data_IF_082933447710
#
_entry.id   IF_082933447710
#
_cell.length_a   1.000
_cell.length_b   1.000
_cell.length_c   1.000
_cell.angle_alpha   90.00
_cell.angle_beta   90.00
_cell.angle_gamma   90.00
#
_symmetry.space_group_name_H-M   'P 1'
#
loop_
_entity.id
_entity.type
_entity.pdbx_description
1 polymer ?
#
# COMPACT_ATOMS: atom_id res chain seq x y z
N UNK A 1 -20.94 -6.61 21.83
CA UNK A 1 -20.27 -8.14 20.86
C UNK A 1 -20.07 -6.72 20.05
N UNK A 2 -18.86 -6.16 19.70
CA UNK A 2 -18.53 -5.44 18.76
C UNK A 2 -18.18 -5.84 17.44
N UNK A 3 -18.78 -6.22 16.08
CA UNK A 3 -18.03 -6.92 15.34
C UNK A 3 -17.36 -5.34 14.34
N UNK A 4 -16.36 -5.12 14.98
CA UNK A 4 -15.69 -4.07 14.19
C UNK A 4 -15.11 -4.76 12.78
N UNK A 5 -15.82 -3.76 11.70
CA UNK A 5 -16.12 -4.22 10.06
C UNK A 5 -14.31 -3.58 10.22
N UNK A 6 -13.40 -4.46 9.45
CA UNK A 6 -12.18 -4.38 9.09
C UNK A 6 -11.99 -3.96 8.18
N UNK A 7 -11.59 -2.12 8.95
CA UNK A 7 -11.36 -1.31 7.36
C UNK A 7 -10.03 -1.58 6.81
N UNK A 8 -10.16 -2.02 4.93
CA UNK A 8 -9.16 -2.45 3.97
C UNK A 8 -9.35 -1.24 3.43
N UNK A 9 -7.36 -0.79 3.18
CA UNK A 9 -7.27 0.58 2.35
C UNK A 9 -6.67 0.05 1.00
N UNK A 10 -7.50 0.07 -0.57
CA UNK A 10 -6.68 -0.50 -1.59
C UNK A 10 -6.52 1.22 -2.28
N UNK A 11 -5.29 0.81 -2.57
CA UNK A 11 -4.58 1.74 -4.12
C UNK A 11 -5.26 1.34 -5.28
N UNK A 12 -5.95 2.39 -6.70
CA UNK A 12 -6.78 2.22 -7.39
C UNK A 12 -5.91 3.00 -8.23
N UNK A 13 -4.95 2.74 -9.05
CA UNK A 13 -4.33 3.71 -10.31
C UNK A 13 -5.30 3.18 -11.03
N UNK A 14 -5.46 4.61 -11.81
CA UNK A 14 -6.50 5.16 -12.83
C UNK A 14 -5.64 5.77 -13.97
N UNK A 15 -6.01 5.68 -15.03
CA UNK A 15 -5.22 6.18 -16.27
C UNK A 15 -5.15 7.91 -16.45
N UNK A 16 -6.44 8.30 -15.84
CA UNK A 16 -6.91 10.08 -16.24
C UNK A 16 -7.83 10.22 -14.64
N UNK A 17 -7.90 11.74 -14.75
CA UNK A 17 -8.81 12.44 -13.56
C UNK A 17 -10.49 11.76 -14.10
N UNK A 18 -10.34 11.93 -15.39
CA UNK A 18 -11.80 11.56 -15.42
C UNK A 18 -12.49 10.61 -15.53
N UNK A 19 -11.28 8.94 -15.38
CA UNK A 19 -11.99 7.60 -15.27
C UNK A 19 -11.90 8.07 -13.25
N UNK A 20 -10.78 8.38 -13.08
CA UNK A 20 -11.34 8.59 -11.17
C UNK A 20 -12.30 8.98 -10.96
N UNK A 21 -12.96 10.30 -11.57
CA UNK A 21 -14.14 10.91 -11.44
C UNK A 21 -15.15 9.62 -11.51
N UNK A 22 -15.61 9.26 -13.02
CA UNK A 22 -16.24 8.03 -12.77
C UNK A 22 -16.18 6.45 -11.85
N UNK A 23 -15.04 6.35 -11.48
CA UNK A 23 -14.88 5.29 -10.12
C UNK A 23 -15.58 5.78 -9.07
N UNK A 24 -15.07 7.05 -8.58
CA UNK A 24 -15.94 7.30 -7.57
C UNK A 24 -16.82 7.45 -7.47
N UNK A 25 -17.75 8.26 -8.79
CA UNK A 25 -19.05 7.97 -8.65
C UNK A 25 -20.06 6.53 -8.39
N UNK A 26 -19.43 5.82 -9.44
CA UNK A 26 -19.64 4.69 -9.48
C UNK A 26 -19.93 3.93 -7.91
N UNK A 27 -18.22 4.05 -7.39
CA UNK A 27 -18.42 3.33 -5.95
C UNK A 27 -19.50 4.19 -5.08
N UNK A 28 -19.48 5.09 -4.78
CA UNK A 28 -20.47 6.07 -4.16
C UNK A 28 -21.65 5.37 -4.86
N UNK A 29 -22.51 5.24 -5.75
CA UNK A 29 -23.29 4.79 -6.03
C UNK A 29 -23.76 3.19 -5.68
N UNK A 30 -23.03 2.60 -5.48
CA UNK A 30 -23.30 1.35 -4.94
C UNK A 30 -22.99 0.91 -3.68
N UNK A 31 -22.49 1.94 -2.55
CA UNK A 31 -22.05 2.36 -1.44
C UNK A 31 -23.77 2.48 -0.44
N UNK A 32 -24.57 3.15 -1.64
CA UNK A 32 -25.79 4.46 -1.52
C UNK A 32 -26.87 2.87 -1.26
N UNK A 33 -26.50 2.06 -2.65
CA UNK A 33 -27.58 1.33 -2.79
C UNK A 33 -27.62 0.00 -1.85
N UNK A 34 -26.33 -0.18 -1.36
CA UNK A 34 -26.02 -1.13 -0.71
C UNK A 34 -26.68 -0.54 1.05
N UNK A 35 -26.52 0.60 1.38
CA UNK A 35 -27.52 1.32 2.16
C UNK A 35 -28.78 1.42 2.30
N UNK A 36 -29.35 1.06 1.03
CA UNK A 36 -31.07 1.54 0.74
C UNK A 36 -31.77 0.13 0.87
N UNK A 37 -31.21 -0.96 0.54
CA UNK A 37 -32.02 -2.12 0.10
C UNK A 37 -31.99 -3.01 1.47
N UNK A 38 -32.98 -3.39 2.02
CA UNK A 38 -32.76 -4.43 3.45
C UNK A 38 -33.06 -5.96 2.98
N UNK A 39 -32.96 -6.32 1.41
CA UNK A 39 -32.62 -7.71 1.27
C UNK A 39 -31.48 -7.97 1.17
N UNK A 40 -30.52 -7.11 0.76
CA UNK A 40 -29.29 -7.44 0.42
C UNK A 40 -28.27 -8.20 1.57
N UNK A 41 -28.72 -7.37 2.89
CA UNK A 41 -27.99 -7.40 3.91
C UNK A 41 -28.08 -9.13 4.93
N UNK A 42 -28.44 -9.91 3.81
CA UNK A 42 -28.77 -11.28 4.68
C UNK A 42 -27.36 -12.16 3.73
N UNK A 43 -27.01 -11.72 2.34
CA UNK A 43 -25.78 -12.36 1.76
C UNK A 43 -24.28 -11.15 1.84
N UNK A 44 -23.79 -11.53 2.83
CA UNK A 44 -21.94 -11.08 2.81
C UNK A 44 -21.27 -12.12 1.52
N UNK A 45 -21.56 -12.40 0.49
CA UNK A 45 -20.86 -13.19 -0.09
C UNK A 45 -20.75 -12.13 -1.43
N UNK A 46 -19.20 -12.07 -1.81
CA UNK A 46 -18.96 -10.88 -2.62
C UNK A 46 -19.43 -11.57 -4.53
N UNK A 47 -20.45 -11.04 -4.64
CA UNK A 47 -21.30 -10.99 -5.78
C UNK A 47 -20.40 -10.37 -6.96
N UNK A 48 -19.54 -11.20 -7.07
CA UNK A 48 -18.18 -10.84 -8.23
C UNK A 48 -18.74 -10.67 -9.71
N UNK A 49 -20.32 -9.78 -10.31
CA UNK A 49 -21.47 -10.15 -11.18
C UNK A 49 -20.32 -10.14 -12.10
N UNK A 50 -20.23 -11.31 -12.66
CA UNK A 50 -19.49 -11.60 -13.59
C UNK A 50 -20.51 -11.15 -15.02
N UNK A 51 -20.49 -10.22 -15.75
CA UNK A 51 -21.64 -9.99 -16.83
C UNK A 51 -21.50 -10.62 -17.64
N UNK A 52 -22.21 -11.55 -18.10
CA UNK A 52 -22.81 -11.98 -19.14
C UNK A 52 -23.39 -11.28 -20.36
N UNK A 53 -23.26 -10.72 -21.08
CA UNK A 53 -23.33 -10.54 -22.57
C UNK A 53 -24.84 -10.66 -23.47
N UNK A 54 -26.01 -10.14 -23.10
CA UNK A 54 -26.67 -10.25 -24.15
C UNK A 54 -26.73 -9.06 -25.00
N UNK A 55 -27.14 -8.74 -26.46
CA UNK A 55 -27.59 -7.79 -27.86
C UNK A 55 -27.68 -6.31 -27.29
N UNK A 56 -27.54 -5.87 -28.08
CA UNK A 56 -27.56 -5.60 -29.50
C UNK A 56 -27.05 -4.22 -30.45
N UNK A 57 -26.04 -3.76 -30.84
CA UNK A 57 -26.36 -2.97 -32.07
C UNK A 57 -24.59 -2.61 -32.36
N UNK A 58 -24.78 -2.83 -33.95
CA UNK A 58 -23.14 -2.58 -34.48
C UNK A 58 -22.93 -1.35 -34.50
N UNK A 59 -21.80 -1.17 -33.99
CA UNK A 59 -20.92 0.47 -34.70
C UNK A 59 -19.14 0.00 -34.15
N UNK A 60 -18.57 -0.62 -35.62
CA UNK A 60 -16.95 -0.41 -35.51
C UNK A 60 -16.88 0.49 -35.13
N UNK A 61 -16.09 0.27 -33.57
CA UNK A 61 -15.08 1.30 -32.91
C UNK A 61 -14.21 0.27 -33.06
N UNK A 62 -12.90 0.67 -33.65
CA UNK A 62 -11.77 -0.17 -33.78
C UNK A 62 -11.60 0.15 -31.70
N UNK A 63 -11.65 -1.37 -30.80
CA UNK A 63 -10.85 -1.51 -29.77
C UNK A 63 -9.76 -2.00 -29.38
N UNK A 64 -8.85 -0.69 -29.76
CA UNK A 64 -8.00 -1.57 -28.94
C UNK A 64 -7.94 -1.46 -27.72
N UNK A 65 -7.67 -2.64 -27.70
CA UNK A 65 -8.34 -3.73 -26.51
C UNK A 65 -6.85 -3.20 -25.50
N UNK A 66 -7.00 -2.65 -24.91
CA UNK A 66 -6.27 -1.97 -23.69
C UNK A 66 -6.26 -2.80 -23.04
N UNK A 67 -5.00 -4.33 -23.14
CA UNK A 67 -4.80 -4.93 -22.25
C UNK A 67 -4.89 -4.92 -20.57
N UNK A 68 -5.64 -4.98 -19.76
CA UNK A 68 -5.34 -4.90 -18.46
C UNK A 68 -4.47 -5.72 -17.80
N UNK A 69 -2.94 -4.90 -17.81
CA UNK A 69 -2.26 -5.17 -17.69
C UNK A 69 -1.84 -5.32 -16.30
N UNK A 70 -1.64 -7.06 -15.66
CA UNK A 70 -1.90 -7.42 -14.19
C UNK A 70 -0.64 -6.79 -13.28
N UNK A 71 -1.39 -5.96 -12.62
CA UNK A 71 0.13 -5.28 -11.69
C UNK A 71 0.34 -6.66 -10.81
N UNK A 72 1.75 -6.71 -10.44
CA UNK A 72 2.69 -7.77 -9.89
C UNK A 72 3.64 -7.42 -8.93
N UNK A 73 3.69 -7.80 -8.08
CA UNK A 73 4.51 -7.66 -7.06
C UNK A 73 5.80 -8.96 -6.57
N UNK A 74 6.83 -8.69 -7.13
CA UNK A 74 8.75 -9.59 -6.90
C UNK A 74 9.26 -9.39 -5.85
N UNK A 75 9.00 -10.26 -5.18
CA UNK A 75 10.36 -9.90 -3.83
C UNK A 75 11.76 -9.63 -4.39
N UNK A 76 12.32 -8.50 -4.07
CA UNK A 76 13.69 -8.49 -4.23
C UNK A 76 15.31 -9.09 -3.63
N UNK A 77 14.69 -9.14 -2.25
CA UNK A 77 15.54 -9.82 -1.22
C UNK A 77 14.45 -10.46 0.07
N UNK A 78 15.65 -11.74 0.31
CA UNK A 78 14.75 -12.39 1.36
C UNK A 78 14.18 -11.63 2.82
N UNK A 79 13.23 -11.52 2.77
CA UNK A 79 13.20 -10.76 4.25
C UNK A 79 13.64 -11.38 5.32
N UNK A 80 14.04 -9.48 6.10
CA UNK A 80 14.84 -9.73 6.94
C UNK A 80 14.33 -9.08 8.64
N UNK A 81 15.08 -9.07 9.32
CA UNK A 81 14.35 -9.37 10.83
C UNK A 81 15.33 -7.40 11.47
N UNK A 82 13.96 -6.94 11.84
CA UNK A 82 15.14 -5.65 12.57
C UNK A 82 13.89 -5.02 13.73
N UNK A 83 14.73 -4.38 14.31
CA UNK A 83 13.61 -3.49 15.38
C UNK A 83 13.20 -2.24 14.90
N UNK A 84 12.04 -2.47 15.04
CA UNK A 84 10.91 -0.94 14.47
C UNK A 84 11.13 -0.05 15.33
N UNK A 85 11.84 1.13 15.40
CA UNK A 85 10.88 1.95 16.14
C UNK A 85 10.42 3.31 15.81
N UNK A 86 9.69 4.15 16.60
CA UNK A 86 8.60 5.21 16.35
C UNK A 86 9.52 6.82 16.79
N UNK A 87 9.60 7.52 15.89
CA UNK A 87 9.93 9.07 17.08
C UNK A 87 7.84 9.08 17.07
N UNK A 88 8.14 9.82 18.67
CA UNK A 88 6.47 9.87 19.26
C UNK A 88 7.19 11.61 19.97
N UNK A 89 5.92 12.25 19.15
CA UNK A 89 5.87 13.41 19.84
C UNK A 89 6.80 14.51 19.46
N UNK A 90 6.90 15.83 19.92
CA UNK A 90 7.53 17.22 19.65
C UNK A 90 8.81 16.89 19.80
N UNK A 91 9.66 16.27 20.95
CA UNK A 91 10.77 15.95 21.87
C UNK A 91 11.80 15.02 21.32
N UNK A 92 11.34 13.96 19.51
CA UNK A 92 12.15 13.16 19.36
C UNK A 92 12.56 12.29 19.57
N UNK A 93 12.19 11.74 20.98
CA UNK A 93 11.95 10.68 21.43
C UNK A 93 11.74 8.98 20.94
N UNK A 94 12.48 8.43 20.35
CA UNK A 94 12.68 6.89 19.91
C UNK A 94 11.38 6.04 20.98
N UNK A 95 10.14 5.67 20.29
CA UNK A 95 9.77 4.34 21.03
C UNK A 95 10.15 3.34 20.43
N UNK A 96 10.08 2.44 20.74
CA UNK A 96 10.39 1.13 20.37
C UNK A 96 8.87 0.53 20.38
N UNK A 97 8.90 -0.07 19.25
CA UNK A 97 7.51 -1.14 18.67
C UNK A 97 7.83 -2.23 18.79
N UNK A 98 8.68 -2.61 18.72
CA UNK A 98 9.20 -3.97 18.44
C UNK A 98 9.78 -5.04 17.57
N UNK A 99 9.85 -6.12 18.08
CA UNK A 99 10.74 -6.87 16.69
C UNK A 99 9.95 -6.75 15.82
N UNK A 100 10.38 -6.86 14.33
CA UNK A 100 9.49 -6.63 13.04
C UNK A 100 10.52 -7.32 12.11
N UNK A 101 9.42 -7.50 11.12
CA UNK A 101 10.07 -8.13 9.26
C UNK A 101 9.95 -6.98 8.28
N UNK A 102 11.13 -6.76 7.46
CA UNK A 102 10.73 -6.07 6.29
C UNK A 102 11.21 -7.03 5.44
N UNK A 103 10.47 -6.64 4.51
CA UNK A 103 10.69 -7.24 2.97
C UNK A 103 10.43 -6.01 2.05
N UNK A 104 11.23 -6.19 0.76
CA UNK A 104 11.03 -4.65 -0.32
C UNK A 104 10.59 -5.68 -1.40
N UNK A 105 9.55 -5.19 -2.50
CA UNK A 105 9.59 -5.63 -3.38
C UNK A 105 8.78 -5.02 -4.55
N UNK A 106 9.41 -5.30 -5.74
CA UNK A 106 9.44 -4.45 -7.44
C UNK A 106 8.03 -4.85 -7.66
N UNK A 107 7.30 -3.89 -7.90
CA UNK A 107 6.05 -3.57 -8.43
C UNK A 107 6.49 -3.66 -10.12
N UNK A 108 5.82 -4.74 -10.74
CA UNK A 108 5.42 -4.24 -12.11
C UNK A 108 4.11 -4.28 -12.90
N UNK A 109 4.31 -3.58 -13.92
CA UNK A 109 4.80 -2.77 -14.98
C UNK A 109 5.84 -1.49 -14.47
N UNK A 110 5.28 -0.74 -13.39
CA UNK A 110 5.60 0.56 -12.76
C UNK A 110 6.77 0.87 -12.23
N UNK A 111 7.49 -0.36 -12.24
CA UNK A 111 9.08 -0.25 -11.73
C UNK A 111 9.40 0.07 -9.86
N UNK A 112 7.87 0.67 -9.46
CA UNK A 112 8.17 1.07 -8.44
C UNK A 112 8.46 -0.16 -6.82
N UNK A 113 9.43 -0.23 -5.99
CA UNK A 113 9.80 -0.19 -4.93
C UNK A 113 9.47 -0.09 -3.54
N UNK A 114 8.43 -1.15 -2.85
CA UNK A 114 7.41 -1.05 -2.14
C UNK A 114 7.69 -1.95 -1.06
N UNK A 115 7.66 -1.45 0.44
CA UNK A 115 8.25 -1.72 1.53
C UNK A 115 7.20 -2.04 1.96
N UNK A 116 7.21 -2.95 2.86
CA UNK A 116 6.34 -4.25 4.04
C UNK A 116 7.31 -4.42 4.91
N UNK A 117 6.53 -3.52 6.15
CA UNK A 117 6.93 -3.69 7.82
C UNK A 117 5.79 -4.34 8.79
N UNK A 118 6.51 -6.02 9.49
CA UNK A 118 5.24 -6.01 10.35
C UNK A 118 5.99 -6.48 11.69
N UNK A 119 5.40 -6.76 12.79
CA UNK A 119 5.60 -6.88 13.98
C UNK A 119 5.81 -8.23 13.55
N UNK A 120 6.55 -8.97 14.46
CA UNK A 120 6.74 -10.75 14.86
C UNK A 120 5.81 -11.13 15.60
N UNK A 121 4.98 -10.08 16.69
CA UNK A 121 4.53 -10.82 17.85
C UNK A 121 3.19 -10.69 16.99
N UNK A 122 2.77 -10.17 16.45
CA UNK A 122 0.92 -10.06 16.02
C UNK A 122 1.37 -10.13 14.68
N UNK A 123 1.92 -10.57 13.69
CA UNK A 123 1.91 -10.35 12.35
C UNK A 123 1.09 -9.30 12.04
N UNK A 124 0.99 -8.15 12.21
CA UNK A 124 0.22 -7.10 11.98
C UNK A 124 1.64 -6.40 11.48
N UNK A 125 0.85 -6.07 9.91
CA UNK A 125 1.62 -5.15 9.12
C UNK A 125 1.14 -3.69 9.83
N UNK A 126 2.70 -2.89 9.71
CA UNK A 126 2.48 -1.74 10.41
C UNK A 126 2.69 -0.20 9.32
N UNK A 127 3.68 -0.86 8.26
CA UNK A 127 3.97 -0.26 7.26
C UNK A 127 3.54 -1.34 5.91
N UNK A 128 2.54 -1.36 5.56
CA UNK A 128 1.70 -2.31 4.47
C UNK A 128 2.23 -1.45 3.03
N UNK A 129 2.71 -2.08 1.79
CA UNK A 129 3.07 -1.24 0.58
C UNK A 129 3.60 -0.38 0.41
N UNK A 130 4.31 0.64 0.80
CA UNK A 130 4.53 1.88 1.23
C UNK A 130 6.00 1.86 -0.08
N UNK A 131 5.21 3.25 -0.65
CA UNK A 131 6.60 3.46 -1.85
C UNK A 131 7.01 4.56 -1.32
N UNK A 132 8.05 4.56 -0.41
CA UNK A 132 9.11 5.30 0.11
C UNK A 132 10.38 6.35 -0.86
N UNK A 133 9.85 7.90 -1.19
CA UNK A 133 10.25 8.39 -1.99
C UNK A 133 12.19 8.53 -1.53
N UNK A 134 12.48 9.14 -2.32
CA UNK A 134 14.47 9.27 -1.70
C UNK A 134 14.48 10.09 -0.76
N UNK A 135 13.96 11.42 -0.81
CA UNK A 135 13.77 12.20 -0.26
C UNK A 135 13.55 11.99 1.74
N UNK A 136 12.60 11.11 1.19
CA UNK A 136 12.15 10.16 2.63
C UNK A 136 12.82 9.23 3.27
N UNK A 137 14.27 8.96 2.81
CA UNK A 137 14.48 7.98 3.42
C UNK A 137 16.30 8.28 3.45
N UNK A 138 16.67 8.04 4.62
CA UNK A 138 17.71 8.15 5.25
C UNK A 138 18.53 7.62 6.29
N UNK A 139 19.69 7.05 5.87
CA UNK A 139 20.70 5.93 6.91
C UNK A 139 21.03 6.82 7.99
N UNK A 140 20.68 6.32 8.90
CA UNK A 140 20.97 6.86 9.97
C UNK A 140 22.37 5.97 10.76
N UNK A 141 23.29 6.14 10.52
CA UNK A 141 24.53 5.79 10.68
C UNK A 141 24.52 4.06 10.20
N UNK A 142 25.39 3.18 10.40
CA UNK A 142 25.83 2.16 9.53
C UNK A 142 24.72 1.06 9.44
N UNK A 143 23.61 0.78 10.69
CA UNK A 143 22.61 -0.08 11.15
C UNK A 143 21.39 0.39 11.18
N UNK A 144 21.09 1.63 10.67
CA UNK A 144 19.83 2.27 10.91
C UNK A 144 19.06 2.85 9.64
N UNK A 145 17.98 3.09 9.41
CA UNK A 145 17.21 3.22 8.20
C UNK A 145 16.05 4.85 8.74
N UNK A 146 16.26 5.52 8.75
CA UNK A 146 14.61 6.55 9.33
C UNK A 146 14.45 6.71 7.98
N UNK A 147 12.68 6.61 7.78
CA UNK A 147 11.93 6.90 7.34
C UNK A 147 10.35 7.66 7.85
N UNK A 148 10.59 8.98 6.88
CA UNK A 148 10.05 9.95 6.91
C UNK A 148 8.32 9.74 5.93
N UNK A 149 7.40 9.45 6.45
CA UNK A 149 6.20 9.05 5.84
C UNK A 149 4.85 10.47 6.39
N UNK A 150 4.28 11.07 5.55
CA UNK A 150 3.26 11.88 5.60
C UNK A 150 1.71 10.87 6.13
N UNK A 151 1.37 11.49 7.34
CA UNK A 151 0.23 11.42 7.96
C UNK A 151 -1.06 12.09 7.27
N UNK A 152 -1.74 11.55 6.10
CA UNK A 152 -2.95 12.43 5.74
C UNK A 152 -3.63 13.47 6.69
N UNK A 153 -4.21 12.22 7.80
CA UNK A 153 -4.85 12.81 9.20
C UNK A 153 -4.11 13.87 10.07
N UNK A 154 -3.07 13.59 10.34
CA UNK A 154 -2.21 14.52 11.25
C UNK A 154 -1.43 15.39 10.13
N UNK A 155 -1.51 16.85 9.97
CA UNK A 155 -0.57 17.66 9.56
C UNK A 155 1.04 17.33 9.83
N UNK A 156 1.73 16.70 10.57
CA UNK A 156 2.81 15.76 10.86
C UNK A 156 3.09 14.93 10.25
N UNK A 157 4.71 14.72 9.77
CA UNK A 157 5.27 13.48 9.33
C UNK A 157 5.53 12.62 10.25
N UNK A 158 5.04 11.26 9.98
CA UNK A 158 5.62 9.94 11.35
C UNK A 158 7.21 9.77 10.54
N UNK A 159 8.22 9.57 11.73
CA UNK A 159 9.36 9.04 11.66
C UNK A 159 9.39 7.63 11.86
N UNK A 160 9.79 6.39 11.12
CA UNK A 160 9.82 5.34 11.36
C UNK A 160 11.42 4.90 11.16
N UNK A 161 12.11 4.01 12.45
CA UNK A 161 13.63 3.98 12.13
C UNK A 161 13.08 2.08 12.15
N UNK A 162 14.14 1.99 11.54
CA UNK A 162 14.50 0.49 10.88
C UNK A 162 15.69 0.40 11.53
N UNK A 163 16.00 -0.29 12.95
CA UNK A 163 17.52 -0.70 13.04
C UNK A 163 17.56 -2.50 12.96
N UNK A 164 18.55 -2.50 11.78
CA UNK A 164 19.51 -3.58 12.10
C UNK A 164 20.57 -4.50 12.59
N UNK A 165 20.51 -5.77 12.78
CA UNK A 165 21.69 -6.46 13.59
C UNK A 165 22.97 -6.62 12.99
N UNK A 166 22.54 -6.31 11.58
CA UNK A 166 23.95 -6.13 10.30
C UNK A 166 24.02 -5.31 9.35
N UNK A 167 24.77 -4.32 9.04
CA UNK A 167 25.05 -3.63 8.36
C UNK A 167 24.54 -4.06 6.89
N UNK A 168 25.13 -4.76 6.53
CA UNK A 168 25.10 -5.27 4.98
C UNK A 168 23.94 -5.55 4.50
N UNK A 169 22.72 -5.64 5.26
CA UNK A 169 21.22 -5.85 5.23
C UNK A 169 20.72 -4.46 5.37
N UNK A 170 21.28 -3.79 6.11
CA UNK A 170 20.63 -2.19 6.42
C UNK A 170 21.08 -1.27 4.64
N UNK A 171 22.36 -1.80 4.09
CA UNK A 171 22.67 -1.56 3.16
C UNK A 171 21.91 -1.90 1.66
N UNK A 172 21.71 -2.66 1.73
CA UNK A 172 21.05 -3.64 1.02
C UNK A 172 19.60 -3.43 0.68
N UNK A 173 18.87 -3.04 1.80
CA UNK A 173 17.46 -2.38 1.92
C UNK A 173 17.39 -0.67 1.66
N UNK A 174 18.40 -0.06 1.61
CA UNK A 174 18.37 1.08 1.92
C UNK A 174 19.35 1.47 -0.08
N UNK A 175 19.89 0.60 -0.65
CA UNK A 175 20.00 0.81 -2.02
C UNK A 175 18.81 0.50 -2.60
N UNK A 176 17.97 -0.52 -2.40
CA UNK A 176 16.80 -0.99 -2.51
C UNK A 176 15.52 -0.04 -3.20
N UNK A 177 15.07 0.24 -1.47
CA UNK A 177 14.09 1.75 -1.47
C UNK A 177 14.71 3.04 -2.43
N UNK A 178 16.47 3.24 -2.62
CA UNK A 178 16.63 4.42 -3.42
C UNK A 178 16.34 3.88 -4.55
N UNK A 179 16.09 2.90 -5.26
CA UNK A 179 15.27 2.83 -6.69
C UNK A 179 14.35 3.99 -7.44
N UNK A 180 13.62 4.31 -6.12
CA UNK A 180 12.28 5.37 -6.23
C UNK A 180 12.47 6.60 -6.41
N UNK A 181 13.06 7.00 -7.88
CA UNK A 181 13.29 8.42 -8.48
C UNK A 181 12.06 8.80 -8.23
N UNK A 182 12.31 10.31 -7.73
CA UNK A 182 11.21 11.45 -8.01
C UNK A 182 10.87 11.91 -9.62
N UNK A 183 10.15 11.48 -10.00
CA UNK A 183 9.38 12.07 -11.37
C UNK A 183 8.63 13.42 -11.28
#
# INVERSE_FOLDING_TARGET
MDMGASVQWFLVALNSGREAEEFCHAFQRTKDRAMYDPSLQKSASPILSRGQSLASTAVQKTQVRKEVVKQTLTGMYPPAECKLLLQAGDHGQWMSLGASRVEIRMEKPSGYVRLFVGLVSSQKRILDSVIVQQDCLELVGPKKLAITLQNPQEKMSIIYMLQFKDEVIANKIFDGLSLNVNE
#
